data_IF_707369193772
#
_entry.id   IF_707369193772
#
_cell.length_a   1.000
_cell.length_b   1.000
_cell.length_c   1.000
_cell.angle_alpha   90.00
_cell.angle_beta   90.00
_cell.angle_gamma   90.00
#
_symmetry.space_group_name_H-M   'P 1'
#
loop_
_entity.id
_entity.type
_entity.pdbx_description
1 polymer ?
#
# COMPACT_ATOMS: atom_id res chain seq x y z
N UNK A 1 13.96 -5.56 31.19
CA UNK A 1 14.67 -5.13 30.12
C UNK A 1 13.51 -4.09 29.30
N UNK A 2 13.93 -2.86 28.36
CA UNK A 2 13.28 -1.63 28.56
C UNK A 2 12.55 -2.54 27.04
N UNK A 3 10.94 -2.17 27.28
CA UNK A 3 10.61 -2.83 25.82
C UNK A 3 10.78 -1.64 24.70
N UNK A 4 10.88 -2.45 23.69
CA UNK A 4 11.53 -0.99 22.39
C UNK A 4 9.99 -0.05 22.24
N UNK A 5 10.51 1.06 21.72
CA UNK A 5 9.05 2.38 21.41
C UNK A 5 8.37 1.52 20.30
N UNK A 6 6.91 1.83 20.58
CA UNK A 6 5.95 1.54 19.58
C UNK A 6 5.28 2.66 18.83
N UNK A 7 5.33 2.81 17.80
CA UNK A 7 4.38 4.15 17.17
C UNK A 7 3.00 3.25 16.72
N UNK A 8 2.07 3.73 16.85
CA UNK A 8 0.58 3.47 16.08
C UNK A 8 0.26 3.88 14.80
N UNK A 9 -0.12 3.04 13.65
CA UNK A 9 -0.02 3.44 12.55
C UNK A 9 -1.39 4.26 12.86
N UNK A 10 -1.59 5.45 11.99
CA UNK A 10 -3.32 6.28 11.42
C UNK A 10 -4.04 5.29 11.50
N UNK A 11 -3.26 4.90 9.92
CA UNK A 11 -4.50 4.38 9.10
C UNK A 11 -4.84 2.88 9.22
N UNK A 12 -3.76 1.64 9.16
CA UNK A 12 -3.82 0.98 9.64
C UNK A 12 -4.39 0.16 11.14
N UNK A 13 -3.89 1.09 12.04
CA UNK A 13 -3.79 1.37 13.58
C UNK A 13 -2.52 -0.13 14.03
N UNK A 14 -1.90 -0.71 13.31
CA UNK A 14 -1.01 -1.69 13.53
C UNK A 14 -0.06 -0.85 14.17
N UNK A 15 0.72 -1.75 15.47
CA UNK A 15 1.82 -1.25 16.63
C UNK A 15 3.38 -1.43 15.82
N UNK A 16 3.43 -0.53 15.09
CA UNK A 16 5.17 -1.09 14.61
C UNK A 16 6.27 -0.78 15.65
N UNK A 17 7.30 -1.56 15.84
CA UNK A 17 8.83 -0.79 17.11
C UNK A 17 9.23 0.85 15.89
N UNK A 18 9.63 1.79 16.68
CA UNK A 18 10.14 2.54 16.18
C UNK A 18 11.44 2.51 15.37
N UNK A 19 11.53 3.05 14.51
CA UNK A 19 12.74 2.81 13.16
C UNK A 19 13.14 4.26 13.16
N UNK A 20 14.47 3.98 13.62
CA UNK A 20 15.85 4.88 13.78
C UNK A 20 15.71 5.43 11.91
N UNK A 21 15.95 6.41 11.88
CA UNK A 21 15.74 7.24 10.39
C UNK A 21 14.14 7.50 9.54
N UNK A 22 13.56 6.51 9.63
CA UNK A 22 12.33 6.26 9.16
C UNK A 22 11.80 7.94 8.46
N UNK A 23 11.61 7.83 7.40
CA UNK A 23 11.61 9.04 6.59
C UNK A 23 10.01 8.72 6.05
N UNK A 24 8.87 10.14 6.09
CA UNK A 24 7.80 9.92 5.60
C UNK A 24 7.24 11.11 5.22
N UNK A 25 6.66 11.23 3.71
CA UNK A 25 6.21 12.57 3.54
C UNK A 25 4.55 12.37 3.51
N UNK A 26 3.85 11.81 3.97
CA UNK A 26 2.79 11.82 4.69
C UNK A 26 1.49 12.01 3.24
N UNK A 27 1.82 11.39 1.91
CA UNK A 27 0.70 11.47 0.96
C UNK A 27 -0.31 10.30 1.38
N UNK A 28 -0.11 9.14 2.26
CA UNK A 28 -0.88 7.99 2.91
C UNK A 28 -1.42 8.79 4.15
N UNK A 29 -2.17 7.88 4.85
CA UNK A 29 -2.83 8.37 6.14
C UNK A 29 -1.71 6.81 6.77
N UNK A 30 -0.45 7.43 7.06
CA UNK A 30 0.53 5.93 7.35
C UNK A 30 1.35 6.53 8.54
N UNK A 31 2.07 5.83 9.42
CA UNK A 31 2.95 6.21 10.08
C UNK A 31 4.53 6.22 9.70
N UNK A 32 5.50 6.83 9.78
CA UNK A 32 6.63 6.50 8.81
C UNK A 32 7.11 5.19 8.76
N UNK A 33 6.62 4.18 10.46
CA UNK A 33 7.22 3.26 9.91
C UNK A 33 7.05 2.03 9.71
N UNK A 34 5.58 2.67 9.41
CA UNK A 34 4.81 1.40 8.55
C UNK A 34 4.92 1.94 7.04
N UNK A 35 5.30 2.93 6.97
CA UNK A 35 5.93 3.14 5.06
C UNK A 35 6.97 2.64 4.51
N UNK A 36 7.92 2.57 5.91
CA UNK A 36 9.18 1.79 5.93
C UNK A 36 9.18 1.04 5.69
N UNK A 37 8.53 -0.31 6.62
CA UNK A 37 7.64 -1.58 6.19
C UNK A 37 7.24 -2.23 4.80
N UNK A 38 6.53 -0.87 4.31
CA UNK A 38 5.76 -1.12 2.72
C UNK A 38 7.00 -0.95 2.15
N UNK A 39 7.72 0.48 1.49
CA UNK A 39 8.86 0.48 1.11
C UNK A 39 9.94 -0.64 0.72
N UNK A 40 10.09 -1.48 2.23
CA UNK A 40 10.85 -2.79 2.03
C UNK A 40 10.39 -3.77 1.12
N UNK A 41 8.86 -4.13 1.32
CA UNK A 41 8.11 -5.03 0.39
C UNK A 41 7.94 -4.46 -1.41
N UNK A 42 7.83 -3.19 -1.23
CA UNK A 42 8.04 -2.99 -2.74
C UNK A 42 9.51 -2.76 -3.72
N UNK A 43 10.28 -2.68 -2.19
CA UNK A 43 12.00 -3.19 -3.08
C UNK A 43 12.14 -4.02 -3.55
N UNK A 44 11.33 -5.38 -2.79
CA UNK A 44 11.64 -6.40 -3.02
C UNK A 44 10.61 -7.13 -4.29
N UNK A 45 9.81 -6.22 -4.30
CA UNK A 45 9.52 -6.77 -5.86
C UNK A 45 10.14 -5.62 -7.11
N UNK A 46 10.04 -4.57 -6.65
CA UNK A 46 11.00 -4.12 -7.94
C UNK A 46 12.77 -4.95 -8.24
N UNK A 47 12.99 -5.57 -7.56
CA UNK A 47 14.26 -6.27 -7.29
C UNK A 47 14.22 -7.80 -8.35
N UNK A 48 12.95 -8.15 -8.52
CA UNK A 48 12.30 -9.47 -8.82
C UNK A 48 11.14 -9.17 -9.93
N UNK A 49 11.26 -9.57 -11.12
CA UNK A 49 10.65 -8.74 -11.96
C UNK A 49 9.22 -10.15 -12.28
N UNK A 50 9.87 -11.25 -11.70
CA UNK A 50 7.91 -11.94 -11.76
C UNK A 50 7.81 -11.55 -10.37
N UNK A 51 7.97 -11.44 -9.44
CA UNK A 51 7.35 -11.24 -7.91
C UNK A 51 6.58 -9.90 -8.46
N UNK A 52 7.22 -8.97 -8.99
CA UNK A 52 6.65 -7.40 -9.34
C UNK A 52 5.30 -7.71 -10.31
N UNK A 53 5.27 -8.45 -11.29
CA UNK A 53 4.48 -9.11 -12.05
C UNK A 53 2.75 -9.82 -11.45
N UNK A 54 3.48 -10.54 -10.67
CA UNK A 54 2.97 -11.06 -10.10
C UNK A 54 1.74 -10.61 -9.18
N UNK A 55 2.22 -9.41 -7.92
CA UNK A 55 1.40 -9.09 -6.65
C UNK A 55 1.15 -7.40 -6.64
N UNK A 56 2.24 -6.95 -7.76
CA UNK A 56 2.73 -5.83 -7.71
C UNK A 56 1.29 -4.44 -7.10
N UNK A 57 0.27 -4.56 -7.80
CA UNK A 57 -0.77 -3.75 -8.21
C UNK A 57 -1.75 -4.70 -6.77
N UNK A 58 -2.01 -6.09 -6.35
CA UNK A 58 -2.69 -6.19 -5.29
C UNK A 58 -1.79 -5.32 -3.77
N UNK A 59 -0.31 -5.59 -4.21
CA UNK A 59 -0.02 -4.71 -2.58
C UNK A 59 0.19 -3.30 -2.81
N UNK A 60 0.20 -2.39 -3.28
CA UNK A 60 -0.39 -0.71 -3.80
C UNK A 60 -1.48 -0.93 -3.73
N UNK A 61 -2.69 -1.34 -4.03
CA UNK A 61 -3.83 -1.23 -4.41
C UNK A 61 -4.40 -1.68 -2.27
N UNK A 62 -3.76 -2.48 -1.74
CA UNK A 62 -4.26 -3.10 -0.51
C UNK A 62 -3.57 -1.91 0.43
N UNK A 63 -2.55 -1.37 0.20
CA UNK A 63 -1.47 -0.47 1.11
C UNK A 63 -2.65 1.03 1.09
N UNK A 64 -2.49 1.19 -0.19
CA UNK A 64 -3.78 2.58 -0.26
C UNK A 64 -4.62 2.70 0.32
N UNK A 65 -5.60 1.60 0.67
CA UNK A 65 -6.94 1.56 1.24
C UNK A 65 -6.60 1.25 2.57
N UNK A 66 -5.86 0.54 2.87
CA UNK A 66 -5.55 0.64 4.50
C UNK A 66 -4.81 1.79 5.05
N UNK A 67 -4.46 2.49 4.94
CA UNK A 67 -4.05 3.78 4.55
C UNK A 67 -4.60 5.37 4.09
N UNK A 68 -6.36 4.86 3.87
CA UNK A 68 -7.04 5.66 3.21
C UNK A 68 -7.06 7.24 4.17
N UNK A 69 -7.60 8.30 3.76
CA UNK A 69 -7.41 9.70 4.69
C UNK A 69 -6.72 10.34 4.83
N UNK A 70 -6.48 11.72 5.41
CA UNK A 70 -4.87 11.89 5.23
C UNK A 70 -5.21 13.01 4.30
N UNK A 71 -3.63 12.65 3.53
CA UNK A 71 -3.70 13.67 2.11
C UNK A 71 -3.84 12.84 0.83
N UNK A 72 -4.17 11.77 1.35
CA UNK A 72 -4.14 10.50 0.16
C UNK A 72 -5.80 10.86 -0.58
N UNK A 73 -5.63 11.14 -1.05
CA UNK A 73 -7.24 11.38 -2.24
C UNK A 73 -8.74 10.76 -2.22
N UNK A 74 -9.71 11.12 -1.63
CA UNK A 74 -10.88 10.22 -1.84
C UNK A 74 -11.13 9.11 -2.96
N UNK A 75 -10.65 10.08 -4.54
CA UNK A 75 -10.69 9.28 -5.60
C UNK A 75 -9.48 8.14 -6.24
N UNK A 76 -8.61 8.38 -5.39
CA UNK A 76 -7.72 7.73 -5.70
C UNK A 76 -8.34 6.16 -5.06
N UNK A 77 -8.80 6.51 -3.48
CA UNK A 77 -9.27 5.33 -2.65
C UNK A 77 -9.81 4.41 -3.59
N UNK A 78 -11.35 5.01 -4.41
CA UNK A 78 -11.90 4.19 -5.13
C UNK A 78 -11.25 3.61 -6.60
N UNK A 79 -10.38 4.34 -7.13
CA UNK A 79 -9.62 3.36 -7.55
C UNK A 79 -8.90 2.22 -7.47
N UNK A 80 -7.72 1.99 -6.64
CA UNK A 80 -7.70 1.24 -5.51
C UNK A 80 -8.78 -0.51 -5.20
N UNK A 81 -9.70 0.33 -4.83
CA UNK A 81 -10.90 -0.48 -4.52
C UNK A 81 -11.72 -1.32 -5.45
N UNK A 82 -11.77 -0.35 -6.58
CA UNK A 82 -11.99 -0.60 -7.93
C UNK A 82 -11.10 -1.86 -8.43
N UNK A 83 -9.77 -1.92 -8.05
CA UNK A 83 -8.57 -2.83 -8.27
C UNK A 83 -8.58 -4.14 -7.88
N UNK A 84 -8.50 -3.90 -6.47
CA UNK A 84 -9.17 -4.94 -5.22
C UNK A 84 -10.20 -6.27 -5.70
N UNK A 85 -11.54 -4.77 -6.34
CA UNK A 85 -12.26 -6.08 -6.40
C UNK A 85 -12.30 -7.03 -7.83
N UNK A 86 -11.53 -6.45 -8.62
CA UNK A 86 -11.13 -6.84 -9.91
C UNK A 86 -10.55 -8.26 -9.72
N UNK A 87 -9.27 -8.47 -8.35
CA UNK A 87 -9.00 -9.19 -8.45
C UNK A 87 -9.22 -10.25 -7.55
N UNK A 88 -9.65 -10.35 -6.03
CA UNK A 88 -10.36 -10.76 -5.37
C UNK A 88 -11.68 -10.58 -5.40
N UNK A 89 -12.85 -10.57 -6.33
CA UNK A 89 -13.91 -10.13 -6.35
C UNK A 89 -14.65 -11.08 -7.65
N UNK A 90 -13.35 -10.78 -8.58
CA UNK A 90 -13.80 -11.42 -10.04
C UNK A 90 -12.76 -11.82 -10.83
N UNK A 91 -11.55 -12.30 -9.95
CA UNK A 91 -10.76 -13.60 -10.13
C UNK A 91 -9.71 -12.54 -11.12
N UNK A 92 -9.72 -11.14 -11.92
CA UNK A 92 -8.83 -10.81 -12.94
C UNK A 92 -7.11 -10.76 -12.26
N UNK A 93 -6.49 -11.38 -12.89
CA UNK A 93 -4.78 -11.63 -13.15
C UNK A 93 -4.28 -9.61 -12.82
N UNK A 94 -3.47 -9.49 -11.76
CA UNK A 94 -2.97 -8.18 -11.63
C UNK A 94 -2.65 -7.45 -12.70
N UNK A 95 -1.43 -8.21 -14.01
CA UNK A 95 -1.53 -7.61 -14.76
C UNK A 95 -2.13 -6.93 -15.74
N UNK A 96 -3.57 -7.56 -15.40
CA UNK A 96 -4.58 -7.04 -16.46
C UNK A 96 -5.38 -5.79 -15.57
N UNK A 97 -5.10 -6.07 -14.78
CA UNK A 97 -5.77 -4.80 -13.84
C UNK A 97 -6.02 -3.20 -13.91
N UNK A 98 -4.36 -2.59 -14.28
CA UNK A 98 -4.18 -1.22 -14.72
C UNK A 98 -5.04 -1.00 -15.65
N UNK A 99 -4.98 -2.04 -17.41
CA UNK A 99 -6.16 -1.65 -18.65
C UNK A 99 -7.49 -1.37 -18.34
N UNK A 100 -8.22 -2.04 -16.72
CA UNK A 100 -9.33 -1.81 -16.62
C UNK A 100 -9.31 -0.45 -15.68
N UNK A 101 -8.11 0.05 -14.84
CA UNK A 101 -8.59 1.26 -13.95
C UNK A 101 -8.27 2.26 -14.97
N UNK A 102 -7.26 2.61 -16.37
CA UNK A 102 -7.64 3.35 -17.16
C UNK A 102 -8.49 3.85 -17.86
N UNK A 103 -9.67 3.06 -17.80
CA UNK A 103 -11.18 3.04 -18.23
C UNK A 103 -11.98 3.89 -17.10
N UNK A 104 -11.30 4.09 -15.81
CA UNK A 104 -12.00 4.72 -15.10
C UNK A 104 -11.66 6.11 -14.73
N UNK A 105 -10.72 6.64 -15.09
CA UNK A 105 -9.94 7.39 -15.02
C UNK A 105 -8.85 8.21 -15.60
N UNK A 106 -8.88 9.26 -15.98
CA UNK A 106 -7.58 9.91 -17.21
C UNK A 106 -6.72 10.47 -16.07
#
# INVERSE_FOLDING_TARGET
MSGAQQSTCPGWRLKEPVRDGAVYHGYYNASPECWAVYTEVIGAEFCNAELFRLVHQLTVDTYAVQHAGGAHPDKSIIIHLSGLHLMLGRGIVPTKVPGYLQRLGP
#
